data_IF_119100539276
#
_entry.id   IF_119100539276
#
_cell.length_a   1.000
_cell.length_b   1.000
_cell.length_c   1.000
_cell.angle_alpha   90.00
_cell.angle_beta   90.00
_cell.angle_gamma   90.00
#
_symmetry.space_group_name_H-M   'P 1'
#
loop_
_entity.id
_entity.type
_entity.pdbx_description
1 polymer ?
#
# COMPACT_ATOMS: atom_id res chain seq x y z
N UNK A 1 8.98 -4.83 -18.80
CA UNK A 1 9.92 -3.80 -18.59
C UNK A 1 11.01 -3.74 -19.25
N UNK A 2 11.08 -2.99 -19.99
CA UNK A 2 12.24 -2.20 -20.97
C UNK A 2 13.44 -0.80 -20.37
N UNK A 3 14.11 -1.90 -20.43
CA UNK A 3 14.88 -0.61 -19.80
C UNK A 3 15.99 -0.32 -20.96
N UNK A 4 15.95 1.09 -21.57
CA UNK A 4 16.96 1.64 -22.65
C UNK A 4 17.01 3.16 -21.87
N UNK A 5 18.47 2.94 -20.89
CA UNK A 5 18.75 3.56 -20.45
C UNK A 5 20.24 4.41 -21.20
N UNK A 6 19.35 5.92 -21.68
CA UNK A 6 20.08 6.90 -22.41
C UNK A 6 21.26 7.80 -21.27
N UNK A 7 22.10 7.44 -20.69
CA UNK A 7 23.24 8.03 -20.63
C UNK A 7 23.40 9.39 -21.30
N UNK A 8 23.09 10.64 -20.79
CA UNK A 8 23.35 11.85 -21.44
C UNK A 8 24.54 12.05 -19.92
N UNK A 9 25.51 12.48 -21.27
CA UNK A 9 26.72 12.89 -20.29
C UNK A 9 26.27 14.32 -19.67
N UNK A 10 26.72 14.05 -18.05
CA UNK A 10 26.57 15.75 -17.49
C UNK A 10 27.23 16.24 -17.05
N UNK A 11 27.85 17.21 -18.00
CA UNK A 11 28.48 18.41 -17.03
C UNK A 11 28.10 19.01 -16.03
N UNK A 12 29.04 18.27 -14.27
CA UNK A 12 28.75 18.59 -13.36
C UNK A 12 28.79 20.11 -13.47
N UNK A 13 27.82 20.95 -13.11
CA UNK A 13 27.88 22.38 -12.52
C UNK A 13 28.27 22.25 -11.08
N UNK A 14 29.71 22.73 -10.78
CA UNK A 14 30.01 22.98 -9.46
C UNK A 14 29.30 23.85 -8.55
N UNK A 15 28.19 23.84 -7.71
CA UNK A 15 27.43 24.48 -6.82
C UNK A 15 25.66 24.03 -6.73
N UNK A 16 25.36 22.59 -7.48
CA UNK A 16 24.38 22.59 -6.94
C UNK A 16 23.93 22.00 -5.60
N UNK A 17 22.94 22.65 -4.66
CA UNK A 17 22.93 22.68 -3.21
C UNK A 17 22.31 20.94 -3.73
N UNK A 18 22.67 19.85 -2.43
CA UNK A 18 22.22 18.78 -3.13
C UNK A 18 20.78 18.44 -2.40
N UNK A 19 19.90 18.10 -3.21
CA UNK A 19 18.37 17.76 -2.85
C UNK A 19 18.63 16.45 -1.78
N UNK A 20 17.59 16.78 -0.79
CA UNK A 20 17.78 15.37 -0.08
C UNK A 20 16.59 14.21 -0.84
N UNK A 21 16.08 12.97 -0.47
CA UNK A 21 15.72 11.65 -0.91
C UNK A 21 14.28 11.75 -0.55
N UNK A 22 13.29 10.85 -1.42
CA UNK A 22 11.64 10.23 -0.08
C UNK A 22 12.51 9.02 -0.47
N UNK A 23 12.59 8.50 0.51
CA UNK A 23 12.65 6.68 0.63
C UNK A 23 10.69 6.16 1.19
N UNK A 24 10.53 5.23 -0.09
CA UNK A 24 9.20 4.89 0.89
C UNK A 24 9.78 3.20 1.49
N UNK A 25 9.78 3.45 2.63
CA UNK A 25 10.13 2.16 3.11
C UNK A 25 8.66 1.37 3.59
N UNK A 26 8.74 0.34 3.15
CA UNK A 26 7.51 -0.95 3.62
C UNK A 26 7.86 -1.14 5.02
N UNK A 27 6.69 -1.38 5.63
CA UNK A 27 6.60 -1.86 6.86
C UNK A 27 5.82 -3.62 7.12
N UNK A 28 5.91 -4.23 8.42
CA UNK A 28 5.58 -5.24 8.05
C UNK A 28 3.80 -5.20 8.29
N UNK A 29 2.97 -6.39 7.63
CA UNK A 29 1.73 -6.48 7.26
C UNK A 29 0.98 -7.39 8.34
N UNK A 30 2.13 -7.56 9.77
CA UNK A 30 1.37 -8.33 10.63
C UNK A 30 2.38 -9.39 11.26
N UNK A 31 3.44 -9.52 10.61
CA UNK A 31 5.06 -10.16 11.28
C UNK A 31 6.01 -9.00 11.30
N UNK A 32 6.24 -8.45 12.35
CA UNK A 32 7.87 -8.32 12.68
C UNK A 32 9.12 -8.76 11.88
N UNK A 33 8.99 -10.00 11.30
CA UNK A 33 10.02 -10.51 11.04
C UNK A 33 9.97 -10.42 9.54
N UNK A 34 9.06 -9.96 9.01
CA UNK A 34 8.97 -9.38 7.71
C UNK A 34 9.31 -7.88 7.37
N UNK A 35 9.83 -7.17 8.72
CA UNK A 35 10.53 -5.86 8.36
C UNK A 35 11.88 -6.03 6.96
N UNK A 36 11.60 -5.44 6.20
CA UNK A 36 13.30 -5.61 5.61
C UNK A 36 14.42 -4.55 6.33
N UNK A 37 15.19 -5.32 6.30
CA UNK A 37 16.78 -4.87 6.80
C UNK A 37 17.31 -3.71 6.52
N UNK A 38 16.80 -3.56 5.10
CA UNK A 38 17.24 -1.98 4.88
C UNK A 38 16.42 -0.96 4.80
N UNK A 39 15.19 -0.88 5.22
CA UNK A 39 14.01 0.22 5.41
C UNK A 39 14.99 0.72 6.97
N UNK A 40 14.79 -0.45 7.84
CA UNK A 40 15.51 0.23 9.26
C UNK A 40 16.45 0.79 8.84
N UNK A 41 17.48 0.28 8.22
CA UNK A 41 18.78 1.03 8.08
C UNK A 41 18.26 2.62 7.72
N UNK A 42 17.59 2.89 6.70
CA UNK A 42 17.14 4.35 5.89
C UNK A 42 16.44 5.08 6.61
N UNK A 43 15.69 4.35 7.73
CA UNK A 43 14.95 4.92 8.25
C UNK A 43 15.89 5.53 9.51
N UNK A 44 16.74 5.33 9.73
CA UNK A 44 17.48 5.88 10.74
C UNK A 44 19.03 6.38 10.17
N UNK A 45 19.16 6.79 9.14
CA UNK A 45 19.77 7.46 8.71
C UNK A 45 19.08 8.93 7.83
N UNK A 46 18.00 8.32 8.14
CA UNK A 46 16.82 10.01 7.53
C UNK A 46 16.48 10.90 8.45
N UNK A 47 16.20 12.26 8.14
CA UNK A 47 16.17 13.61 9.09
C UNK A 47 14.56 13.08 9.77
N UNK A 48 13.89 12.74 8.88
CA UNK A 48 12.70 12.82 9.44
C UNK A 48 11.76 10.94 8.95
N UNK A 49 10.90 10.73 9.63
CA UNK A 49 9.96 9.66 9.36
C UNK A 49 8.67 10.52 9.25
N UNK A 50 8.23 10.66 7.74
CA UNK A 50 6.85 10.86 8.01
C UNK A 50 5.51 9.57 8.19
N UNK A 51 4.89 9.37 8.93
CA UNK A 51 3.83 8.45 9.19
C UNK A 51 2.64 8.70 9.46
N UNK A 52 1.98 7.56 8.74
CA UNK A 52 0.46 7.45 8.38
C UNK A 52 -0.26 7.80 10.54
N UNK A 53 0.07 6.98 11.10
CA UNK A 53 -0.46 7.23 12.24
C UNK A 53 0.68 6.65 13.32
N UNK A 54 1.39 8.14 13.78
CA UNK A 54 2.37 8.23 14.72
C UNK A 54 2.03 7.14 15.78
N UNK A 55 1.21 6.66 16.74
CA UNK A 55 0.78 6.33 17.29
C UNK A 55 0.95 4.63 17.61
N UNK A 56 0.61 3.87 16.22
CA UNK A 56 0.90 2.98 15.56
C UNK A 56 2.27 2.41 15.61
N UNK A 57 3.11 3.20 14.57
CA UNK A 57 4.23 3.46 14.03
C UNK A 57 5.44 3.57 15.57
N UNK A 58 4.99 4.11 16.65
CA UNK A 58 5.83 4.44 17.53
C UNK A 58 6.41 3.23 18.02
N UNK A 59 5.01 1.83 17.85
CA UNK A 59 5.66 0.92 18.26
C UNK A 59 7.02 -0.11 17.50
N UNK A 60 6.41 0.39 16.00
CA UNK A 60 7.73 -0.36 15.64
C UNK A 60 9.04 0.11 15.26
N UNK A 61 8.66 1.29 15.63
CA UNK A 61 10.39 2.28 15.37
C UNK A 61 10.72 1.99 16.70
N UNK A 62 10.31 2.00 17.96
CA UNK A 62 10.55 1.50 19.43
C UNK A 62 11.65 0.06 19.07
N UNK A 63 10.61 -1.16 18.53
CA UNK A 63 10.87 -2.78 18.80
C UNK A 63 12.44 -2.41 17.49
N UNK A 64 12.51 -1.80 16.50
CA UNK A 64 13.79 -1.61 15.96
C UNK A 64 14.75 -0.47 16.61
N UNK A 65 14.48 0.24 17.33
CA UNK A 65 15.60 0.95 18.35
C UNK A 65 16.09 2.29 17.45
N UNK A 66 15.03 2.39 16.34
CA UNK A 66 14.97 4.14 15.51
C UNK A 66 14.69 5.05 16.27
N UNK A 67 15.80 6.00 16.46
CA UNK A 67 15.61 7.43 17.12
C UNK A 67 15.37 8.65 16.34
N UNK A 68 14.94 8.12 15.26
CA UNK A 68 14.33 9.19 13.86
C UNK A 68 13.25 9.80 14.11
N UNK A 69 13.47 11.17 14.50
CA UNK A 69 12.13 11.93 14.41
C UNK A 69 11.03 11.76 13.67
N UNK A 70 9.48 11.42 14.21
CA UNK A 70 8.77 11.36 13.20
C UNK A 70 7.87 12.24 13.41
N UNK A 71 7.00 12.55 11.64
CA UNK A 71 6.08 13.62 11.70
C UNK A 71 4.52 12.36 11.32
N UNK A 72 3.44 12.86 11.67
CA UNK A 72 2.40 12.51 10.82
C UNK A 72 1.99 13.06 9.46
N UNK A 73 1.90 12.15 9.11
CA UNK A 73 1.03 12.16 7.42
C UNK A 73 0.24 11.32 6.91
N UNK A 74 -1.26 11.86 6.81
CA UNK A 74 -2.33 11.34 7.32
C UNK A 74 -3.37 12.15 5.77
N UNK A 75 -4.12 11.13 5.46
CA UNK A 75 -5.09 11.56 4.12
C UNK A 75 -5.71 12.74 4.51
N UNK A 76 -6.33 13.06 5.56
CA UNK A 76 -6.72 14.43 6.26
C UNK A 76 -5.43 15.87 5.91
N UNK A 77 -4.23 15.75 5.53
CA UNK A 77 -3.35 16.57 5.89
C UNK A 77 -2.03 16.56 4.96
N UNK A 78 -2.60 15.35 3.66
CA UNK A 78 -1.66 14.90 2.58
C UNK A 78 -0.84 16.15 1.65
N UNK A 79 -2.14 16.77 1.26
CA UNK A 79 -1.71 17.93 0.52
C UNK A 79 -0.55 19.39 1.36
N UNK A 80 -1.04 19.85 2.19
CA UNK A 80 -0.44 20.54 2.81
C UNK A 80 0.76 20.29 3.45
N UNK A 81 0.83 19.09 3.99
CA UNK A 81 2.10 17.87 5.16
C UNK A 81 3.11 17.62 3.79
N UNK A 82 2.59 17.13 2.75
CA UNK A 82 3.85 16.59 1.30
C UNK A 82 4.58 17.90 1.35
N UNK A 83 3.61 19.30 0.88
CA UNK A 83 4.36 20.48 0.11
C UNK A 83 5.87 20.70 1.36
N UNK A 84 5.33 20.53 2.95
CA UNK A 84 6.19 20.98 3.94
C UNK A 84 7.19 19.75 3.87
N UNK A 85 6.99 18.74 2.98
CA UNK A 85 8.39 17.67 3.44
C UNK A 85 8.81 17.76 2.01
N UNK A 86 8.17 18.25 1.06
CA UNK A 86 8.97 18.61 -0.33
C UNK A 86 9.98 20.00 0.04
N UNK A 87 9.37 20.81 1.12
CA UNK A 87 10.24 22.12 1.25
C UNK A 87 11.48 21.51 1.82
N UNK A 88 11.48 20.57 3.28
CA UNK A 88 12.51 20.24 3.60
C UNK A 88 13.67 19.71 2.38
N UNK A 89 13.24 18.46 1.75
CA UNK A 89 13.89 17.94 0.90
C UNK A 89 14.69 18.66 -0.61
N UNK A 90 14.28 19.89 -0.19
CA UNK A 90 14.60 20.86 -1.43
C UNK A 90 15.91 21.64 -0.34
N UNK A 91 15.71 21.61 0.26
CA UNK A 91 16.77 22.10 1.49
C UNK A 91 17.80 20.37 2.43
N UNK A 92 17.94 19.82 1.28
CA UNK A 92 18.77 18.91 1.54
C UNK A 92 18.56 17.40 2.36
N UNK A 93 16.85 17.44 3.66
CA UNK A 93 16.78 16.61 4.39
C UNK A 93 16.43 15.16 3.60
N UNK A 94 16.37 14.41 4.13
CA UNK A 94 15.73 13.15 3.82
C UNK A 94 14.60 12.03 4.53
N UNK A 95 13.57 12.71 3.77
CA UNK A 95 12.40 12.02 4.34
C UNK A 95 12.41 10.35 4.39
N UNK A 96 12.04 9.28 5.23
CA UNK A 96 11.36 8.26 5.12
C UNK A 96 9.89 8.15 4.85
N UNK A 97 9.26 7.76 4.08
CA UNK A 97 7.86 7.46 4.25
C UNK A 97 7.74 6.38 5.02
N UNK A 98 6.78 5.93 5.84
CA UNK A 98 6.27 4.84 6.18
C UNK A 98 4.78 4.57 6.14
N UNK A 99 3.71 3.65 6.20
CA UNK A 99 2.33 3.44 6.31
C UNK A 99 2.31 2.34 7.76
N UNK A 100 0.69 2.05 8.22
CA UNK A 100 0.80 1.93 9.64
C UNK A 100 1.27 0.09 8.85
N UNK A 101 0.86 -0.36 7.48
CA UNK A 101 1.03 -1.77 7.03
C UNK A 101 1.83 -1.65 5.83
N UNK A 102 2.48 -2.75 4.99
CA UNK A 102 2.60 -2.88 4.23
C UNK A 102 3.48 -1.90 3.63
N UNK A 103 3.39 -1.45 1.87
CA UNK A 103 4.78 -0.54 1.01
C UNK A 103 3.42 0.87 0.77
N UNK A 104 4.05 1.67 1.60
CA UNK A 104 3.61 3.02 1.03
C UNK A 104 3.33 3.19 -0.55
N UNK A 105 2.33 4.27 -0.79
CA UNK A 105 2.00 4.78 -1.97
C UNK A 105 1.15 4.28 -2.74
N UNK A 106 0.34 3.13 -1.72
CA UNK A 106 -0.56 1.50 -2.56
C UNK A 106 -1.52 1.61 -1.87
N UNK A 107 -2.46 2.50 -2.01
CA UNK A 107 -4.14 2.63 -1.51
C UNK A 107 -3.86 3.63 -0.18
N UNK A 108 -2.87 4.48 -0.06
CA UNK A 108 -2.46 5.39 1.03
C UNK A 108 -2.08 6.56 0.08
N UNK A 109 -2.08 7.77 1.55
CA UNK A 109 -1.94 9.18 1.30
C UNK A 109 -0.37 9.00 0.30
N UNK A 110 0.56 8.44 0.55
CA UNK A 110 2.19 8.21 0.08
C UNK A 110 1.86 8.92 -1.56
N UNK A 111 0.73 8.32 -2.54
CA UNK A 111 1.06 8.66 -3.66
C UNK A 111 1.03 10.40 -3.68
N UNK A 112 0.55 11.14 -3.16
CA UNK A 112 0.46 12.12 -3.29
C UNK A 112 1.45 13.06 -3.32
N UNK A 113 2.55 12.56 -2.11
CA UNK A 113 3.73 13.15 -1.65
C UNK A 113 4.79 12.31 -2.80
N UNK A 114 4.99 11.41 -3.46
CA UNK A 114 5.37 11.15 -4.40
C UNK A 114 5.35 11.79 -5.60
N UNK A 115 3.92 11.96 -6.03
CA UNK A 115 3.34 12.83 -7.42
C UNK A 115 4.36 14.17 -6.89
N UNK A 116 4.29 15.17 -5.52
CA UNK A 116 4.93 16.57 -5.14
C UNK A 116 6.23 16.49 -5.27
N UNK A 117 6.80 15.35 -4.98
CA UNK A 117 8.39 14.94 -4.93
C UNK A 117 8.84 14.80 -6.67
N UNK A 118 8.01 14.36 -7.51
CA UNK A 118 8.32 14.07 -8.96
C UNK A 118 8.41 15.26 -9.59
N UNK A 119 7.10 16.43 -9.18
CA UNK A 119 6.99 17.42 -9.61
C UNK A 119 8.15 18.38 -9.43
N UNK A 120 8.88 18.22 -8.21
CA UNK A 120 9.57 18.78 -7.82
C UNK A 120 11.53 18.57 -7.84
N UNK A 121 11.47 18.03 -9.00
CA UNK A 121 12.56 16.95 -9.09
C UNK A 121 13.53 16.44 -7.76
N UNK A 122 12.40 15.50 -6.90
CA UNK A 122 13.46 14.65 -5.94
C UNK A 122 13.14 13.59 -6.22
N UNK A 123 14.49 13.40 -5.71
CA UNK A 123 14.93 11.78 -6.33
C UNK A 123 13.78 10.74 -4.99
N UNK A 124 13.15 9.74 -5.57
CA UNK A 124 12.14 8.93 -5.01
C UNK A 124 12.63 7.59 -4.79
N UNK A 125 13.10 7.02 -3.83
CA UNK A 125 13.67 5.60 -3.87
C UNK A 125 12.62 4.35 -3.11
N UNK A 126 12.15 3.79 -3.66
CA UNK A 126 11.13 2.21 -3.40
C UNK A 126 12.31 1.43 -2.35
N UNK A 127 11.72 0.72 -1.26
CA UNK A 127 12.52 0.19 -0.65
C UNK A 127 11.87 -0.98 -0.54
N UNK A 128 11.65 -2.33 -1.60
CA UNK A 128 10.98 -3.30 -1.57
C UNK A 128 10.69 -3.88 0.07
N UNK A 129 9.35 -4.42 0.20
CA UNK A 129 8.93 -5.28 1.56
C UNK A 129 7.84 -5.64 1.30
N UNK A 130 6.84 -6.17 2.67
CA UNK A 130 5.88 -6.22 2.44
C UNK A 130 4.12 -5.63 1.64
N UNK A 131 3.76 -6.83 1.31
CA UNK A 131 2.83 -5.49 0.42
C UNK A 131 1.42 -6.60 0.05
N UNK A 132 0.34 -6.38 1.29
CA UNK A 132 -0.56 -7.65 0.95
C UNK A 132 -1.44 -8.18 -0.16
N UNK A 133 -1.18 -7.34 -1.22
CA UNK A 133 -2.21 -7.60 -2.77
C UNK A 133 -1.50 -8.85 -3.41
N UNK A 134 -0.20 -8.31 -3.15
CA UNK A 134 1.14 -9.20 -4.05
C UNK A 134 0.81 -10.97 -2.98
N UNK A 135 1.17 -10.71 -1.85
CA UNK A 135 0.68 -11.53 -1.12
C UNK A 135 -0.27 -12.60 -0.93
N UNK A 136 -1.62 -11.78 -0.99
CA UNK A 136 -2.37 -12.66 -1.21
C UNK A 136 -2.65 -13.18 -2.82
N UNK A 137 -2.10 -12.66 -3.87
CA UNK A 137 -2.05 -12.76 -5.20
C UNK A 137 -1.61 -14.08 -5.42
N UNK A 138 -0.07 -14.38 -5.05
CA UNK A 138 0.39 -15.37 -5.11
C UNK A 138 -0.19 -16.80 -4.43
N UNK A 139 -0.55 -16.65 -3.11
CA UNK A 139 -1.14 -17.67 -2.39
C UNK A 139 -2.85 -17.61 -2.74
N UNK A 140 -3.29 -17.28 -3.22
CA UNK A 140 -4.85 -17.07 -3.80
C UNK A 140 -5.21 -18.72 -5.10
N UNK A 141 -4.29 -19.02 -5.39
CA UNK A 141 -4.46 -20.42 -6.03
C UNK A 141 -5.21 -19.55 -8.02
N UNK A 142 -5.22 -18.08 -7.94
CA UNK A 142 -5.60 -17.75 -8.83
C UNK A 142 -4.85 -17.13 -10.07
N UNK A 143 -4.90 -17.00 -10.96
CA UNK A 143 -4.08 -16.14 -12.11
C UNK A 143 -3.18 -15.37 -11.93
N UNK A 144 -1.89 -15.15 -12.02
CA UNK A 144 -1.07 -14.32 -11.07
C UNK A 144 -0.53 -13.40 -12.89
N UNK A 145 -1.08 -14.33 -13.98
CA UNK A 145 -0.30 -14.00 -15.24
C UNK A 145 -0.55 -11.99 -15.62
N UNK A 146 -1.88 -11.94 -15.49
CA UNK A 146 -2.72 -10.24 -15.97
C UNK A 146 -3.76 -10.54 -14.59
N UNK A 147 -3.48 -9.50 -13.81
CA UNK A 147 -4.32 -8.92 -12.52
C UNK A 147 -4.56 -7.31 -12.64
N UNK A 148 -5.55 -6.85 -11.57
CA UNK A 148 -5.72 -5.59 -11.42
C UNK A 148 -5.84 -5.26 -10.08
N UNK A 149 -5.86 -4.15 -9.58
CA UNK A 149 -5.68 -4.31 -8.04
C UNK A 149 -6.61 -2.67 -7.97
N UNK A 150 -7.92 -2.80 -7.17
CA UNK A 150 -9.19 -2.22 -7.31
C UNK A 150 -9.25 -1.53 -5.86
N UNK A 151 -8.29 -2.02 -4.90
CA UNK A 151 -7.99 -1.15 -3.63
C UNK A 151 -9.34 -1.62 -3.09
N UNK A 152 -9.29 -0.71 -2.09
CA UNK A 152 -11.55 -0.37 -1.19
C UNK A 152 -11.97 -0.15 -2.05
N UNK A 153 -13.67 -0.67 -2.59
CA UNK A 153 -14.23 -0.30 -2.98
C UNK A 153 -14.76 1.01 -2.53
N UNK A 154 -15.55 2.01 -3.43
CA UNK A 154 -16.18 2.88 -2.98
C UNK A 154 -16.84 3.26 -1.76
N UNK A 155 -17.06 4.13 -0.87
CA UNK A 155 -18.21 4.15 0.13
C UNK A 155 -19.46 4.56 -0.15
N UNK A 156 -18.97 5.54 -1.04
CA UNK A 156 -20.43 6.52 -2.17
C UNK A 156 -20.98 5.50 -2.60
N UNK A 157 -22.11 5.50 -2.86
CA UNK A 157 -23.10 4.26 -3.11
C UNK A 157 -23.03 4.86 -5.15
N UNK A 158 -23.43 5.68 -5.42
CA UNK A 158 -22.88 5.94 -6.91
C UNK A 158 -21.83 5.82 -7.49
N UNK A 159 -20.62 5.91 -6.50
CA UNK A 159 -19.29 5.39 -6.79
C UNK A 159 -18.72 4.23 -7.22
N UNK A 160 -19.38 3.36 -5.84
CA UNK A 160 -19.14 2.12 -6.01
C UNK A 160 -20.12 1.74 -6.43
N UNK A 161 -20.92 1.73 -7.41
CA UNK A 161 -22.49 1.29 -8.62
C UNK A 161 -21.28 1.06 -9.81
N UNK A 162 -20.98 2.41 -10.19
CA UNK A 162 -19.69 2.73 -11.10
C UNK A 162 -19.16 1.67 -11.23
N UNK A 163 -17.84 1.77 -10.23
CA UNK A 163 -16.78 0.85 -10.17
C UNK A 163 -17.24 -0.69 -10.39
N UNK A 164 -18.50 -0.96 -9.27
CA UNK A 164 -19.25 -2.70 -9.96
C UNK A 164 -19.47 -3.04 -11.03
N UNK A 165 -19.79 -1.45 -11.77
CA UNK A 165 -20.53 -2.44 -13.64
C UNK A 165 -18.95 -2.35 -13.95
N UNK A 166 -18.13 -1.38 -14.29
CA UNK A 166 -16.73 -1.56 -14.44
C UNK A 166 -16.36 -3.04 -14.47
N UNK A 167 -16.15 -3.17 -12.99
CA UNK A 167 -16.02 -4.62 -12.59
C UNK A 167 -16.32 -6.27 -13.62
N UNK A 168 -17.99 -5.83 -13.87
CA UNK A 168 -18.38 -6.94 -14.37
C UNK A 168 -18.08 -7.32 -15.44
N UNK A 169 -17.35 -6.89 -16.08
CA UNK A 169 -16.32 -6.98 -17.41
C UNK A 169 -14.92 -7.58 -17.52
N UNK A 170 -14.55 -7.28 -15.94
CA UNK A 170 -13.06 -7.23 -15.88
C UNK A 170 -12.84 -9.42 -15.69
N UNK A 171 -11.81 -9.61 -17.07
CA UNK A 171 -11.68 -11.13 -16.57
C UNK A 171 -10.29 -11.26 -16.29
N UNK A 172 -9.60 -10.02 -16.04
CA UNK A 172 -8.32 -10.99 -15.39
C UNK A 172 -8.84 -11.05 -13.76
N UNK A 173 -7.53 -11.74 -13.09
CA UNK A 173 -7.17 -11.60 -11.49
C UNK A 173 -7.85 -10.33 -10.69
N UNK A 174 -8.38 -9.75 -9.84
CA UNK A 174 -8.91 -8.72 -9.20
C UNK A 174 -8.52 -8.68 -7.77
N UNK A 175 -7.76 -7.62 -7.27
CA UNK A 175 -7.53 -8.03 -5.94
C UNK A 175 -8.30 -6.75 -5.29
N UNK A 176 -9.00 -7.19 -4.38
CA UNK A 176 -9.66 -6.17 -3.69
C UNK A 176 -9.85 -6.04 -2.31
N UNK A 177 -9.13 -4.95 -1.75
CA UNK A 177 -9.46 -4.52 -0.03
C UNK A 177 -10.71 -4.53 0.76
N UNK A 178 -10.70 -5.22 1.53
CA UNK A 178 -12.20 -5.26 2.28
C UNK A 178 -11.99 -4.99 3.92
N UNK A 179 -13.09 -4.67 4.20
CA UNK A 179 -13.00 -4.29 5.66
C UNK A 179 -14.11 -5.57 6.27
N UNK A 180 -13.37 -6.30 7.07
CA UNK A 180 -14.27 -7.25 7.59
C UNK A 180 -15.66 -7.29 8.06
N UNK A 181 -15.97 -5.95 8.25
CA UNK A 181 -17.38 -5.80 8.57
C UNK A 181 -18.47 -5.22 7.34
N UNK A 182 -17.84 -5.18 6.19
CA UNK A 182 -17.81 -4.91 4.87
C UNK A 182 -18.03 -5.86 4.20
N UNK A 183 -17.46 -7.30 4.16
CA UNK A 183 -17.09 -8.44 3.31
C UNK A 183 -18.04 -8.77 3.11
N UNK A 184 -19.17 -9.28 4.08
CA UNK A 184 -20.39 -10.16 3.07
C UNK A 184 -21.12 -9.30 2.11
N UNK A 185 -21.35 -7.59 2.55
CA UNK A 185 -22.12 -6.87 1.80
C UNK A 185 -21.17 -6.84 0.32
N UNK A 186 -19.99 -6.64 0.36
CA UNK A 186 -19.20 -6.93 -0.93
C UNK A 186 -19.57 -7.85 -1.64
N UNK A 187 -18.79 -9.18 -0.92
CA UNK A 187 -19.35 -10.64 -1.61
C UNK A 187 -20.57 -10.65 -2.10
N UNK A 188 -22.06 -10.25 -1.85
CA UNK A 188 -22.92 -9.95 -2.24
C UNK A 188 -23.24 -9.32 -3.60
N UNK A 189 -22.81 -7.93 -3.74
CA UNK A 189 -22.35 -7.16 -4.59
C UNK A 189 -21.96 -7.89 -5.69
N UNK A 190 -20.74 -8.34 -5.91
CA UNK A 190 -19.79 -9.04 -6.03
C UNK A 190 -20.40 -10.33 -7.09
N UNK A 191 -20.75 -10.91 -5.85
CA UNK A 191 -21.30 -12.30 -7.37
C UNK A 191 -23.28 -12.33 -7.59
N UNK A 192 -23.55 -10.95 -7.52
CA UNK A 192 -24.78 -10.59 -8.53
C UNK A 192 -24.26 -9.47 -9.86
N UNK A 193 -22.79 -9.34 -9.91
CA UNK A 193 -22.62 -9.06 -10.91
C UNK A 193 -21.30 -9.76 -11.65
N UNK A 194 -20.89 -10.72 -11.10
CA UNK A 194 -19.53 -11.47 -11.64
C UNK A 194 -19.85 -13.16 -11.63
N UNK A 195 -21.43 -13.29 -11.16
CA UNK A 195 -21.90 -14.46 -11.47
C UNK A 195 -21.60 -15.59 -9.82
N UNK A 196 -22.76 -16.64 -9.57
CA UNK A 196 -22.29 -17.29 -8.45
C UNK A 196 -20.99 -18.17 -8.19
N UNK A 197 -20.75 -18.58 -9.73
CA UNK A 197 -19.34 -19.74 -9.63
C UNK A 197 -17.96 -18.61 -10.00
N UNK A 198 -18.14 -17.50 -9.84
CA UNK A 198 -16.83 -16.65 -9.95
C UNK A 198 -15.65 -17.12 -8.93
N UNK A 199 -14.91 -17.91 -9.41
CA UNK A 199 -13.49 -18.55 -8.23
C UNK A 199 -13.05 -17.09 -7.61
N UNK A 200 -12.87 -17.27 -6.01
CA UNK A 200 -12.48 -16.54 -5.03
C UNK A 200 -11.37 -17.02 -3.93
N UNK A 201 -10.70 -16.05 -3.97
CA UNK A 201 -9.84 -16.44 -2.28
C UNK A 201 -9.88 -15.24 -1.70
N UNK A 202 -10.48 -15.84 -0.61
CA UNK A 202 -10.80 -14.61 0.83
C UNK A 202 -9.38 -14.73 1.41
N UNK A 203 -8.11 -13.94 1.66
CA UNK A 203 -7.02 -14.16 2.10
C UNK A 203 -6.94 -13.29 3.71
N UNK A 204 -7.24 -14.02 4.80
CA UNK A 204 -7.35 -13.31 6.37
C UNK A 204 -5.92 -13.34 7.01
N UNK A 205 -5.87 -12.15 7.77
CA UNK A 205 -4.57 -12.12 8.84
C UNK A 205 -3.03 -12.83 7.99
N UNK A 206 -3.24 -12.30 6.72
CA UNK A 206 -1.70 -12.59 6.57
C UNK A 206 -0.14 -12.68 7.39
N UNK A 207 0.21 -13.41 7.03
CA UNK A 207 1.63 -13.09 7.93
C UNK A 207 1.27 -13.26 9.49
N UNK A 208 -0.18 -13.42 10.05
CA UNK A 208 0.04 -13.21 11.62
C UNK A 208 -0.24 -14.67 11.81
N UNK A 209 -0.60 -15.06 13.04
CA UNK A 209 -0.66 -17.00 13.58
C UNK A 209 -2.31 -17.35 13.26
N UNK A 210 -2.93 -16.25 13.11
CA UNK A 210 -4.21 -17.07 12.18
C UNK A 210 -4.92 -16.88 10.76
N UNK A 211 -3.47 -16.57 9.86
CA UNK A 211 -3.35 -16.78 8.91
C UNK A 211 -4.69 -17.57 8.19
N UNK A 212 -5.29 -17.32 7.41
CA UNK A 212 -6.69 -18.33 6.48
C UNK A 212 -6.77 -17.85 5.03
N UNK A 213 -6.94 -18.65 4.10
CA UNK A 213 -6.92 -18.35 2.77
C UNK A 213 -7.85 -19.42 2.42
N UNK A 214 -8.79 -19.21 1.97
CA UNK A 214 -10.68 -19.15 1.56
C UNK A 214 -10.66 -19.21 0.06
N UNK A 215 -10.53 -20.58 -0.40
CA UNK A 215 -10.39 -20.45 -1.64
C UNK A 215 -11.81 -21.58 -2.25
N UNK A 216 -12.42 -20.69 -3.22
CA UNK A 216 -13.55 -21.32 -2.91
C UNK A 216 -14.50 -20.67 -4.31
N UNK A 217 -16.13 -20.61 -4.70
CA UNK A 217 -16.76 -20.02 -5.42
C UNK A 217 -17.53 -18.58 -4.56
N UNK A 218 -17.45 -17.29 -5.14
CA UNK A 218 -18.42 -16.31 -4.54
C UNK A 218 -20.01 -16.71 -3.44
N UNK A 219 -20.24 -17.69 -4.09
CA UNK A 219 -21.99 -18.48 -3.23
C UNK A 219 -21.34 -18.61 -2.13
N UNK A 220 -20.47 -19.34 -2.26
CA UNK A 220 -20.02 -20.41 -0.97
C UNK A 220 -19.20 -19.71 0.30
N UNK A 221 -18.54 -18.40 -0.44
CA UNK A 221 -17.99 -17.45 0.56
C UNK A 221 -19.18 -16.47 1.25
N UNK A 222 -20.07 -16.10 0.37
CA UNK A 222 -20.99 -15.48 1.54
C UNK A 222 -21.85 -16.43 2.22
N UNK A 223 -22.56 -17.72 2.09
CA UNK A 223 -23.38 -18.59 2.75
C UNK A 223 -21.71 -18.22 3.96
N UNK A 224 -20.76 -18.76 3.93
CA UNK A 224 -19.72 -19.16 4.81
C UNK A 224 -19.53 -17.80 5.54
N UNK A 225 -19.17 -17.00 5.29
CA UNK A 225 -19.28 -15.48 6.25
C UNK A 225 -20.48 -14.81 6.65
N UNK A 226 -21.78 -15.22 5.94
CA UNK A 226 -23.08 -14.93 6.29
C UNK A 226 -23.03 -15.91 7.60
N UNK A 227 -23.13 -17.32 7.75
CA UNK A 227 -22.73 -17.87 9.21
C UNK A 227 -21.94 -18.11 10.49
N UNK A 228 -20.91 -16.98 10.39
CA UNK A 228 -20.02 -16.15 10.99
C UNK A 228 -20.74 -15.57 11.69
N UNK A 229 -21.54 -14.36 10.86
CA UNK A 229 -22.32 -13.06 11.88
C UNK A 229 -23.37 -13.64 12.73
N UNK A 230 -24.30 -15.05 12.74
CA UNK A 230 -24.92 -15.85 13.37
C UNK A 230 -24.78 -15.94 14.62
N UNK A 231 -22.91 -16.20 15.01
CA UNK A 231 -22.36 -17.05 16.17
C UNK A 231 -21.78 -15.98 17.57
#
# INVERSE_FOLDING_TARGET
IIYRVVRLSEEKDMDEFQKGKLYLCATPIGNLEDMPVRAIRLMKEADVIAAEDTRNSIKLINHFQIDTPMTSYHEFNKYDKARALVDRMLKGETVALITDAGTPGISDPGEELVKQCVEADIEVISVPGPAACINALIISGLSTRRFCFEAFLPSDKKERNEVLNELAAETRTMIIYEAPHRLVKTLTELMNILGQDRKIAVCKELTKKHETVFRTVISEAVDYYLSLIHI
#
